data_IF_194782928534
#
_entry.id   IF_194782928534
#
_cell.length_a   1.000
_cell.length_b   1.000
_cell.length_c   1.000
_cell.angle_alpha   90.00
_cell.angle_beta   90.00
_cell.angle_gamma   90.00
#
_symmetry.space_group_name_H-M   'P 1'
#
loop_
_entity.id
_entity.type
_entity.pdbx_description
1 polymer ?
#
# COMPACT_ATOMS: atom_id res chain seq x y z
N UNK A 1 -28.79 60.88 -17.95
CA UNK A 1 -29.12 60.66 -16.87
C UNK A 1 -28.25 59.29 -15.61
N UNK A 2 -27.53 59.37 -14.84
CA UNK A 2 -26.98 58.95 -14.47
C UNK A 2 -27.35 58.12 -13.96
N UNK A 3 -27.31 56.41 -13.19
CA UNK A 3 -28.00 55.99 -12.73
C UNK A 3 -26.87 55.12 -11.37
N UNK A 4 -27.26 55.50 -10.38
CA UNK A 4 -26.23 54.56 -9.20
C UNK A 4 -26.78 53.02 -8.73
N UNK A 5 -26.09 52.53 -8.38
CA UNK A 5 -26.53 50.90 -8.06
C UNK A 5 -25.88 51.15 -6.49
N UNK A 6 -26.81 50.24 -5.42
CA UNK A 6 -26.41 49.92 -4.35
C UNK A 6 -24.79 48.62 -4.12
N UNK A 7 -24.25 49.31 -3.50
CA UNK A 7 -22.59 48.68 -3.17
C UNK A 7 -22.69 47.81 -1.34
N UNK A 8 -23.90 48.32 -0.83
CA UNK A 8 -23.76 47.15 0.42
C UNK A 8 -25.08 47.80 1.37
N UNK A 9 -25.46 46.73 1.96
CA UNK A 9 -26.51 46.56 3.24
C UNK A 9 -25.56 46.54 4.32
N UNK A 10 -25.95 47.30 5.33
CA UNK A 10 -25.22 47.72 6.81
C UNK A 10 -25.86 46.68 7.57
N UNK A 11 -25.10 45.80 7.81
CA UNK A 11 -24.89 45.00 8.95
C UNK A 11 -24.19 43.09 8.14
N UNK A 12 -23.52 43.58 7.29
CA UNK A 12 -22.56 41.97 6.99
C UNK A 12 -21.27 42.86 6.51
N UNK A 13 -20.32 42.05 7.43
CA UNK A 13 -18.99 42.58 7.37
C UNK A 13 -18.63 41.48 6.67
N UNK A 14 -18.19 41.47 5.50
CA UNK A 14 -17.95 41.03 4.49
C UNK A 14 -16.27 41.17 4.20
N UNK A 15 -14.87 40.66 4.82
CA UNK A 15 -13.70 41.09 4.76
C UNK A 15 -13.48 40.76 2.80
N UNK A 16 -13.59 42.11 2.43
CA UNK A 16 -12.91 41.99 1.01
C UNK A 16 -11.78 42.05 0.80
N UNK A 17 -10.95 40.44 0.91
CA UNK A 17 -9.41 40.63 0.41
C UNK A 17 -9.55 40.98 -0.95
N UNK A 18 -8.38 42.14 -1.67
CA UNK A 18 -8.27 42.93 -2.96
C UNK A 18 -8.79 41.50 -3.67
N UNK A 19 -9.20 41.03 -4.75
CA UNK A 19 -8.84 40.34 -5.79
C UNK A 19 -8.13 41.47 -6.93
N UNK A 20 -6.72 40.91 -7.26
CA UNK A 20 -5.65 41.93 -8.06
C UNK A 20 -6.42 41.35 -9.30
N UNK A 21 -7.19 41.33 -9.96
CA UNK A 21 -7.85 40.27 -10.84
C UNK A 21 -9.57 40.97 -10.99
N UNK A 22 -9.30 42.28 -10.87
CA UNK A 22 -10.81 43.25 -10.84
C UNK A 22 -10.80 44.58 -12.08
N UNK A 23 -11.82 44.76 -12.79
CA UNK A 23 -13.09 43.75 -13.12
C UNK A 23 -13.24 42.59 -13.44
N UNK A 24 -13.23 41.26 -13.60
CA UNK A 24 -13.87 39.92 -14.24
C UNK A 24 -14.34 40.00 -15.23
N UNK A 25 -14.21 39.72 -16.37
CA UNK A 25 -15.61 39.34 -17.24
C UNK A 25 -16.43 38.25 -17.03
N UNK A 26 -17.85 38.22 -16.96
CA UNK A 26 -18.95 37.50 -15.85
C UNK A 26 -18.88 35.96 -16.85
N UNK A 27 -19.03 35.19 -15.37
CA UNK A 27 -18.94 33.64 -16.77
C UNK A 27 -17.47 33.01 -16.71
N UNK A 28 -16.93 33.16 -16.23
CA UNK A 28 -14.89 33.39 -16.07
C UNK A 28 -15.53 31.91 -14.80
N UNK A 29 -14.79 30.68 -15.51
CA UNK A 29 -14.68 29.45 -14.61
C UNK A 29 -14.23 29.55 -13.09
N UNK A 30 -14.62 28.91 -11.97
CA UNK A 30 -14.83 28.78 -10.63
C UNK A 30 -13.18 28.25 -10.24
N UNK A 31 -12.34 27.84 -11.18
CA UNK A 31 -11.29 27.62 -11.15
C UNK A 31 -10.08 28.08 -11.61
N UNK A 32 -10.27 29.59 -12.14
CA UNK A 32 -9.54 29.91 -13.07
C UNK A 32 -8.58 30.57 -11.93
N UNK A 33 -7.43 30.13 -11.94
CA UNK A 33 -5.62 30.84 -11.37
C UNK A 33 -5.09 31.14 -12.28
N UNK A 34 -4.94 31.84 -14.00
CA UNK A 34 -4.32 32.39 -14.37
C UNK A 34 -5.31 33.47 -15.38
N UNK A 35 -4.84 35.17 -15.35
CA UNK A 35 -6.43 35.79 -16.06
C UNK A 35 -5.35 36.50 -16.75
N UNK A 36 -6.16 36.97 -17.92
CA UNK A 36 -5.94 37.84 -19.22
C UNK A 36 -6.38 38.84 -19.06
N UNK A 37 -5.51 40.24 -19.10
CA UNK A 37 -6.74 41.31 -19.53
C UNK A 37 -6.64 41.82 -20.63
N UNK A 38 -8.26 42.24 -21.14
CA UNK A 38 -8.37 41.98 -22.51
C UNK A 38 -7.88 43.82 -22.84
N UNK A 39 -7.16 43.70 -23.84
CA UNK A 39 -7.31 44.79 -24.82
C UNK A 39 -8.30 45.51 -25.91
N UNK A 40 -8.09 46.32 -26.14
CA UNK A 40 -8.95 46.35 -27.77
C UNK A 40 -8.56 45.93 -28.55
N UNK A 41 -8.92 45.11 -29.34
CA UNK A 41 -8.82 44.27 -30.50
C UNK A 41 -8.66 42.88 -30.51
N UNK A 42 -8.22 42.76 -29.21
CA UNK A 42 -7.93 41.65 -29.32
C UNK A 42 -8.97 40.64 -29.74
N UNK A 43 -8.48 38.93 -29.60
CA UNK A 43 -9.15 38.02 -30.51
C UNK A 43 -8.58 37.06 -29.34
N UNK A 44 -9.99 35.72 -29.00
CA UNK A 44 -10.19 34.65 -28.38
C UNK A 44 -8.66 34.21 -28.89
N UNK A 45 -8.71 33.59 -30.09
CA UNK A 45 -7.81 32.65 -30.93
C UNK A 45 -5.99 32.76 -30.86
N UNK A 46 -6.42 34.22 -30.42
CA UNK A 46 -4.72 35.06 -30.84
C UNK A 46 -4.54 34.91 -28.86
N UNK A 47 -5.30 35.19 -28.14
CA UNK A 47 -5.04 34.74 -26.77
C UNK A 47 -5.03 33.22 -26.39
N UNK A 48 -5.46 32.86 -26.60
CA UNK A 48 -5.60 30.99 -26.64
C UNK A 48 -4.45 30.63 -27.08
N UNK A 49 -3.53 30.99 -28.23
CA UNK A 49 -2.30 30.51 -28.71
C UNK A 49 -1.39 31.32 -28.08
N UNK A 50 -1.52 32.66 -27.62
CA UNK A 50 -0.49 33.22 -26.76
C UNK A 50 -0.01 32.40 -25.29
N UNK A 51 -1.11 31.73 -25.24
CA UNK A 51 -1.33 31.22 -23.60
C UNK A 51 -0.94 29.70 -23.78
N UNK A 52 -0.71 29.17 -24.70
CA UNK A 52 -0.49 27.86 -24.97
C UNK A 52 -1.43 26.83 -25.40
N UNK A 53 -2.66 27.78 -25.39
CA UNK A 53 -4.19 26.86 -24.88
C UNK A 53 -5.24 26.49 -26.05
N UNK A 54 -5.84 25.49 -25.75
CA UNK A 54 -6.66 25.26 -27.36
C UNK A 54 -8.20 26.14 -27.13
N UNK A 55 -8.28 26.76 -28.16
CA UNK A 55 -9.38 27.78 -28.35
C UNK A 55 -10.70 27.14 -27.80
N UNK A 56 -10.63 26.07 -27.57
CA UNK A 56 -12.32 25.12 -26.84
C UNK A 56 -12.13 25.38 -25.82
N UNK A 57 -10.76 25.55 -24.82
CA UNK A 57 -10.44 25.63 -23.60
C UNK A 57 -10.92 27.20 -23.18
N UNK A 58 -10.09 27.88 -23.59
CA UNK A 58 -10.83 29.47 -23.76
C UNK A 58 -12.20 29.45 -23.63
N UNK A 59 -12.93 28.97 -24.66
CA UNK A 59 -14.53 28.96 -24.50
C UNK A 59 -14.66 28.50 -23.15
N UNK A 60 -14.88 27.48 -22.72
CA UNK A 60 -14.89 26.49 -21.97
C UNK A 60 -14.48 27.32 -20.46
N UNK A 61 -13.55 28.18 -20.72
CA UNK A 61 -13.13 28.62 -19.34
C UNK A 61 -13.74 30.17 -19.00
N UNK A 62 -14.40 30.74 -20.30
CA UNK A 62 -14.82 31.80 -20.23
C UNK A 62 -16.33 31.82 -21.11
N UNK A 63 -17.37 31.15 -20.66
CA UNK A 63 -18.36 30.97 -21.43
C UNK A 63 -19.27 32.55 -22.18
N UNK A 64 -19.47 33.47 -21.08
CA UNK A 64 -20.03 34.70 -21.70
C UNK A 64 -18.92 35.26 -22.60
N UNK A 65 -18.01 34.99 -23.42
CA UNK A 65 -17.44 35.29 -24.72
C UNK A 65 -18.27 34.98 -25.89
N UNK A 66 -18.89 33.95 -25.64
CA UNK A 66 -19.72 33.18 -26.77
C UNK A 66 -18.73 32.62 -27.42
N UNK A 67 -19.37 31.16 -28.39
CA UNK A 67 -18.89 30.40 -29.54
C UNK A 67 -17.89 30.81 -30.85
N UNK A 68 -18.18 32.56 -30.79
CA UNK A 68 -17.84 33.38 -31.96
C UNK A 68 -17.08 34.46 -31.10
N UNK A 69 -16.81 34.41 -30.47
CA UNK A 69 -15.54 35.69 -29.01
C UNK A 69 -15.97 37.25 -29.60
N UNK A 70 -17.59 36.88 -29.86
CA UNK A 70 -18.59 38.12 -30.06
C UNK A 70 -18.29 39.15 -28.63
N UNK A 71 -18.84 38.45 -27.91
CA UNK A 71 -18.97 39.14 -26.18
C UNK A 71 -17.67 39.03 -25.54
N UNK A 72 -16.34 39.33 -26.06
CA UNK A 72 -14.90 39.67 -25.74
C UNK A 72 -15.28 40.86 -25.38
N UNK A 73 -14.77 41.27 -23.72
CA UNK A 73 -15.23 42.50 -23.37
C UNK A 73 -13.40 43.56 -23.03
N UNK A 74 -13.16 44.39 -23.84
CA UNK A 74 -11.88 44.90 -23.36
C UNK A 74 -12.32 45.67 -21.97
N UNK A 75 -11.07 45.44 -21.58
CA UNK A 75 -11.05 46.28 -20.39
C UNK A 75 -11.38 45.21 -18.70
N UNK A 76 -11.20 43.91 -19.61
CA UNK A 76 -11.98 42.94 -18.22
C UNK A 76 -10.81 41.83 -18.46
N UNK A 77 -10.75 40.99 -17.06
CA UNK A 77 -9.87 40.33 -17.13
C UNK A 77 -10.38 38.68 -17.93
N UNK A 78 -10.23 38.01 -18.25
CA UNK A 78 -10.56 36.33 -18.40
C UNK A 78 -9.78 35.52 -18.06
N UNK A 79 -10.31 34.08 -18.19
CA UNK A 79 -9.37 33.07 -17.95
C UNK A 79 -8.54 32.41 -18.69
N UNK A 80 -7.34 32.29 -18.71
CA UNK A 80 -6.47 31.46 -19.37
C UNK A 80 -5.40 30.77 -18.97
N UNK A 81 -5.95 30.46 -18.01
CA UNK A 81 -5.33 29.20 -17.27
C UNK A 81 -6.20 29.04 -15.39
N UNK A 82 -6.37 27.27 -15.28
CA UNK A 82 -7.40 27.32 -14.54
C UNK A 82 -6.40 26.07 -13.28
N UNK A 83 -6.67 26.01 -11.92
CA UNK A 83 -6.12 25.29 -11.21
C UNK A 83 -6.32 23.54 -11.68
N UNK A 84 -5.79 22.80 -11.78
CA UNK A 84 -6.43 21.54 -11.76
C UNK A 84 -7.51 21.55 -10.29
N UNK A 85 -8.66 21.59 -10.76
CA UNK A 85 -9.62 21.10 -9.34
C UNK A 85 -9.37 19.82 -10.32
N UNK A 86 -9.42 18.79 -9.20
CA UNK A 86 -10.45 17.39 -9.02
C UNK A 86 -11.37 17.03 -10.30
N UNK A 87 -11.20 17.22 -11.42
CA UNK A 87 -11.70 17.42 -12.57
C UNK A 87 -10.86 16.89 -14.22
N UNK A 88 -9.84 17.16 -14.17
CA UNK A 88 -9.32 16.53 -15.37
C UNK A 88 -8.84 14.91 -14.70
N UNK A 89 -10.44 14.41 -13.82
CA UNK A 89 -10.57 12.97 -14.16
C UNK A 89 -10.27 12.24 -15.19
N UNK A 90 -11.25 13.35 -16.59
CA UNK A 90 -11.27 13.03 -17.90
C UNK A 90 -9.88 12.68 -18.78
N UNK A 91 -8.75 14.01 -17.84
CA UNK A 91 -7.72 13.38 -18.68
C UNK A 91 -6.87 12.14 -19.13
N UNK A 92 -7.11 11.02 -17.97
CA UNK A 92 -6.76 9.36 -18.29
C UNK A 92 -7.49 8.93 -19.10
N UNK A 93 -8.77 9.16 -19.20
CA UNK A 93 -10.11 8.62 -20.05
C UNK A 93 -9.69 9.36 -21.55
N UNK A 94 -9.16 10.30 -21.78
CA UNK A 94 -8.53 10.98 -23.17
C UNK A 94 -7.24 10.84 -23.66
N UNK A 95 -6.64 10.18 -22.70
CA UNK A 95 -5.05 9.81 -23.01
C UNK A 95 -5.51 8.13 -22.87
N UNK A 96 -6.33 7.43 -22.21
CA UNK A 96 -6.43 6.29 -22.51
C UNK A 96 -7.55 5.99 -24.30
N UNK A 97 -8.47 7.00 -24.19
CA UNK A 97 -9.04 7.44 -25.73
C UNK A 97 -8.21 7.42 -26.84
N UNK A 98 -6.89 7.90 -26.48
CA UNK A 98 -5.78 8.52 -27.50
C UNK A 98 -4.95 7.16 -27.55
N UNK A 99 -4.54 6.58 -26.56
CA UNK A 99 -4.53 5.02 -26.58
C UNK A 99 -5.16 4.23 -27.73
N UNK A 100 -6.23 3.90 -27.40
CA UNK A 100 -7.50 3.13 -28.13
C UNK A 100 -7.81 3.87 -29.39
N UNK A 101 -7.18 4.97 -30.31
CA UNK A 101 -6.89 5.46 -31.54
C UNK A 101 -5.76 5.01 -32.29
N UNK A 102 -4.86 4.71 -31.45
CA UNK A 102 -3.00 4.62 -31.58
C UNK A 102 -3.18 2.48 -31.49
N UNK A 103 -4.31 2.47 -31.59
CA UNK A 103 -4.58 1.05 -31.19
C UNK A 103 -5.44 0.13 -32.40
N UNK A 104 -6.88 1.12 -32.70
CA UNK A 104 -7.46 0.89 -33.90
C UNK A 104 -7.02 1.29 -35.25
N UNK A 105 -5.84 1.86 -35.12
CA UNK A 105 -5.43 2.56 -36.19
C UNK A 105 -4.26 1.47 -37.10
N UNK A 106 -4.39 0.09 -35.94
CA UNK A 106 -4.06 -1.26 -36.67
C UNK A 106 -4.66 -2.42 -37.35
N UNK A 107 -5.98 -2.28 -36.96
CA UNK A 107 -7.26 -3.23 -37.07
C UNK A 107 -7.43 -3.07 -38.52
N UNK A 108 -7.30 -1.96 -39.46
CA UNK A 108 -7.35 -1.25 -40.67
C UNK A 108 -6.65 -2.61 -41.65
N UNK A 109 -4.98 -3.36 -41.36
CA UNK A 109 -4.82 -3.67 -41.92
C UNK A 109 -4.72 -5.20 -41.85
N UNK A 110 -5.32 -5.77 -40.70
CA UNK A 110 -5.14 -7.30 -40.76
C UNK A 110 -6.41 -8.00 -40.58
N UNK A 111 -6.34 -8.83 -41.74
CA UNK A 111 -7.41 -9.61 -42.23
C UNK A 111 -6.66 -11.30 -41.73
N UNK A 112 -8.18 -12.00 -40.89
CA UNK A 112 -7.76 -13.19 -40.32
C UNK A 112 -6.67 -14.17 -40.10
N UNK A 113 -7.46 -13.94 -38.59
CA UNK A 113 -7.16 -15.31 -37.66
C UNK A 113 -7.77 -15.38 -36.20
N UNK A 114 -8.65 -16.15 -35.64
CA UNK A 114 -8.75 -15.86 -34.22
C UNK A 114 -7.77 -16.27 -33.06
N UNK A 115 -7.07 -15.27 -32.49
CA UNK A 115 -6.57 -15.79 -31.03
C UNK A 115 -6.08 -13.99 -30.66
N UNK A 116 -5.92 -13.99 -29.32
CA UNK A 116 -5.28 -12.51 -28.87
C UNK A 116 -4.30 -12.27 -29.74
N UNK A 117 -3.77 -11.62 -29.68
CA UNK A 117 -2.27 -10.90 -30.50
C UNK A 117 -1.01 -11.36 -30.17
N UNK A 118 -0.41 -12.34 -30.60
CA UNK A 118 0.88 -12.60 -29.94
C UNK A 118 1.65 -11.77 -30.99
N UNK A 119 2.27 -11.07 -30.44
CA UNK A 119 3.16 -9.43 -31.26
C UNK A 119 3.93 -10.20 -31.41
N UNK A 120 4.40 -10.63 -32.38
CA UNK A 120 5.62 -11.40 -33.24
C UNK A 120 6.83 -9.97 -32.61
N UNK A 121 7.95 -10.15 -31.96
CA UNK A 121 9.05 -10.89 -32.11
C UNK A 121 9.88 -9.37 -32.57
N UNK A 122 9.58 -8.29 -32.34
CA UNK A 122 9.97 -6.57 -32.32
C UNK A 122 9.76 -5.68 -31.59
N UNK A 123 9.98 -5.92 -30.28
CA UNK A 123 10.44 -5.45 -29.44
C UNK A 123 10.85 -5.82 -28.10
N UNK A 124 12.56 -5.77 -28.32
CA UNK A 124 13.19 -6.73 -27.94
C UNK A 124 13.92 -6.16 -26.43
N UNK A 125 13.68 -4.96 -26.07
CA UNK A 125 13.53 -4.76 -24.39
C UNK A 125 12.95 -4.63 -23.51
N UNK A 126 11.89 -4.35 -23.56
CA UNK A 126 10.80 -4.08 -22.67
C UNK A 126 9.65 -4.72 -22.19
N UNK A 127 9.48 -6.00 -22.83
CA UNK A 127 8.35 -7.44 -22.56
C UNK A 127 8.74 -8.60 -22.27
N UNK A 128 9.92 -8.59 -22.05
CA UNK A 128 10.76 -9.79 -21.15
C UNK A 128 10.32 -9.74 -19.88
N UNK A 129 9.92 -8.50 -19.54
CA UNK A 129 9.38 -8.49 -17.83
C UNK A 129 8.07 -8.74 -18.03
N UNK A 130 7.31 -8.73 -18.99
CA UNK A 130 6.08 -9.08 -18.67
C UNK A 130 5.40 -10.90 -18.59
N UNK A 131 6.20 -11.97 -18.90
CA UNK A 131 5.85 -13.25 -19.03
C UNK A 131 6.60 -14.04 -17.34
N UNK A 132 6.52 -14.72 -17.48
CA UNK A 132 6.44 -15.41 -16.02
C UNK A 132 7.55 -16.78 -16.64
N UNK A 133 8.52 -17.32 -15.55
CA UNK A 133 9.36 -18.08 -15.72
C UNK A 133 9.56 -19.11 -17.03
N UNK A 134 7.95 -19.56 -17.37
CA UNK A 134 7.72 -20.68 -17.99
C UNK A 134 7.56 -20.06 -19.88
N UNK A 135 7.90 -18.56 -19.62
CA UNK A 135 7.85 -17.58 -21.01
C UNK A 135 6.01 -17.36 -21.10
N UNK A 136 5.32 -17.78 -20.47
CA UNK A 136 4.27 -17.51 -20.84
C UNK A 136 3.81 -15.76 -20.38
N UNK A 137 2.68 -15.36 -20.94
CA UNK A 137 2.33 -14.06 -20.08
C UNK A 137 1.58 -14.47 -18.86
N UNK A 138 1.97 -13.56 -18.05
CA UNK A 138 1.64 -13.41 -16.34
C UNK A 138 0.08 -13.46 -16.45
N UNK A 139 0.09 -13.98 -14.99
CA UNK A 139 -1.50 -14.61 -15.07
C UNK A 139 -2.68 -13.68 -14.95
N UNK A 140 -2.05 -12.62 -14.21
CA UNK A 140 -3.04 -11.49 -14.24
C UNK A 140 -2.79 -10.32 -15.37
N UNK A 141 -1.83 -10.00 -16.13
CA UNK A 141 -2.03 -9.81 -17.53
C UNK A 141 -3.38 -10.58 -18.04
N UNK A 142 -3.05 -11.97 -18.39
CA UNK A 142 -4.23 -12.69 -18.78
C UNK A 142 -5.66 -11.99 -18.86
N UNK A 143 -5.59 -12.21 -17.44
CA UNK A 143 -7.19 -11.83 -16.63
C UNK A 143 -7.36 -10.46 -17.25
N UNK A 144 -6.82 -9.48 -17.26
CA UNK A 144 -6.71 -8.27 -17.35
C UNK A 144 -7.85 -7.42 -18.24
N UNK A 145 -9.01 -6.60 -17.41
CA UNK A 145 -9.86 -6.24 -18.15
C UNK A 145 -9.37 -5.53 -19.36
N UNK A 146 -8.56 -4.75 -19.42
CA UNK A 146 -7.99 -3.72 -20.71
C UNK A 146 -7.47 -5.04 -21.67
N UNK A 147 -6.65 -6.32 -21.59
CA UNK A 147 -6.46 -7.20 -22.28
C UNK A 147 -7.33 -7.56 -23.13
N UNK A 148 -8.52 -8.11 -22.30
CA UNK A 148 -9.82 -8.59 -23.24
C UNK A 148 -10.74 -7.21 -24.16
N UNK A 149 -9.70 -6.16 -23.78
CA UNK A 149 -10.60 -5.13 -24.71
C UNK A 149 -9.07 -4.82 -25.52
N UNK A 150 -7.91 -5.74 -25.94
CA UNK A 150 -7.27 -5.92 -27.19
C UNK A 150 -6.36 -4.77 -27.18
N UNK A 151 -6.11 -4.39 -25.60
CA UNK A 151 -5.09 -3.16 -25.31
C UNK A 151 -3.68 -3.68 -25.24
N UNK A 152 -2.91 -3.19 -25.42
CA UNK A 152 -1.28 -3.44 -25.61
C UNK A 152 -0.85 -4.21 -23.91
N UNK A 153 -0.02 -5.12 -23.49
CA UNK A 153 0.81 -5.03 -22.21
C UNK A 153 1.37 -4.17 -21.97
N UNK A 154 2.10 -3.26 -22.42
CA UNK A 154 2.99 -1.75 -22.30
C UNK A 154 1.82 -0.92 -21.64
N UNK A 155 0.85 -0.69 -22.47
CA UNK A 155 0.03 0.11 -22.12
C UNK A 155 -0.87 -0.07 -21.05
N UNK A 156 -1.18 -1.61 -20.57
CA UNK A 156 -1.92 -1.71 -19.31
C UNK A 156 -0.69 -1.90 -18.06
N UNK A 157 0.24 -1.84 -18.45
CA UNK A 157 1.41 -2.11 -17.18
C UNK A 157 1.86 -0.33 -16.89
N UNK A 158 1.66 0.36 -18.11
CA UNK A 158 1.51 1.50 -17.51
C UNK A 158 0.47 2.56 -16.92
N UNK A 159 -0.75 1.81 -17.23
CA UNK A 159 -1.84 2.10 -16.05
C UNK A 159 -1.43 2.10 -15.14
N UNK A 160 -1.90 0.61 -14.74
CA UNK A 160 -1.23 0.13 -13.27
C UNK A 160 0.02 0.94 -12.72
N UNK A 161 1.06 1.21 -13.70
CA UNK A 161 2.15 1.71 -12.73
C UNK A 161 1.68 3.24 -11.72
N UNK A 162 0.62 4.06 -12.98
CA UNK A 162 0.39 5.50 -12.92
C UNK A 162 -0.60 5.23 -11.64
N UNK A 163 -1.40 4.18 -11.78
CA UNK A 163 -2.20 3.68 -10.11
C UNK A 163 -1.64 3.84 -9.23
N UNK A 164 -0.68 2.63 -8.82
CA UNK A 164 0.40 2.80 -7.29
C UNK A 164 0.97 4.16 -7.52
N UNK A 165 1.11 5.15 -8.29
CA UNK A 165 1.68 6.58 -7.99
C UNK A 165 0.77 7.11 -7.50
N UNK A 166 -1.13 7.29 -8.15
CA UNK A 166 -2.19 7.81 -7.90
C UNK A 166 -2.36 8.11 -6.05
N UNK A 167 -1.86 6.32 -5.46
CA UNK A 167 -2.43 5.84 -4.59
C UNK A 167 -1.41 6.55 -3.45
N UNK A 168 -0.29 6.66 -3.77
CA UNK A 168 1.18 7.13 -3.19
C UNK A 168 1.08 9.03 -2.84
N UNK A 169 0.37 9.69 -3.60
CA UNK A 169 -0.41 11.17 -3.94
C UNK A 169 -1.18 11.27 -2.98
N UNK A 170 -2.02 10.05 -2.95
CA UNK A 170 -3.01 10.43 -1.43
C UNK A 170 -4.52 10.83 -2.17
N UNK A 171 -4.35 11.00 -3.44
CA UNK A 171 -5.68 11.63 -4.89
C UNK A 171 -6.20 10.86 -5.30
N UNK A 172 -7.45 10.28 -4.03
CA UNK A 172 -8.48 9.53 -3.71
C UNK A 172 -9.10 9.34 -4.78
N UNK A 173 -9.95 10.95 -5.99
CA UNK A 173 -10.65 10.51 -7.25
C UNK A 173 -9.89 10.17 -8.43
N UNK A 174 -8.32 10.22 -8.40
CA UNK A 174 -7.63 9.83 -9.26
C UNK A 174 -7.70 8.16 -9.08
N UNK A 175 -7.33 7.75 -7.99
CA UNK A 175 -7.80 6.28 -7.94
C UNK A 175 -8.89 5.95 -8.11
N UNK A 176 -9.70 6.27 -7.94
CA UNK A 176 -11.14 6.38 -8.60
C UNK A 176 -11.25 5.93 -9.98
N UNK A 177 -10.74 7.40 -10.99
CA UNK A 177 -10.76 7.42 -12.25
C UNK A 177 -9.88 5.94 -12.77
N UNK A 178 -8.96 5.82 -12.48
CA UNK A 178 -7.96 4.63 -12.91
C UNK A 178 -8.77 3.22 -12.28
N UNK A 179 -9.71 2.97 -11.47
CA UNK A 179 -10.19 1.92 -11.58
C UNK A 179 -11.62 1.65 -12.46
N UNK A 180 -12.35 2.95 -12.16
CA UNK A 180 -13.39 3.02 -13.25
C UNK A 180 -12.75 2.61 -14.78
N UNK A 181 -11.28 3.19 -15.31
CA UNK A 181 -10.72 3.09 -16.21
C UNK A 181 -9.94 1.95 -16.32
N UNK A 182 -10.58 0.80 -15.90
CA UNK A 182 -9.94 -0.45 -15.72
C UNK A 182 -8.74 -0.88 -15.07
N UNK A 183 -8.14 -0.08 -14.18
CA UNK A 183 -6.85 -0.50 -13.84
C UNK A 183 -7.56 -1.74 -12.41
N UNK A 184 -6.52 -2.13 -12.15
CA UNK A 184 -6.78 -3.42 -11.31
C UNK A 184 -6.27 -3.65 -10.03
N UNK A 185 -7.10 -3.01 -8.80
CA UNK A 185 -6.93 -2.95 -7.34
C UNK A 185 -5.55 -4.61 -6.98
N UNK A 186 -5.87 -5.38 -7.54
CA UNK A 186 -5.45 -6.71 -6.89
C UNK A 186 -4.70 -7.12 -7.70
N UNK A 187 -3.66 -6.55 -9.11
CA UNK A 187 -2.92 -6.61 -9.85
C UNK A 187 -1.47 -7.03 -9.55
N UNK A 188 -0.88 -7.98 -9.53
CA UNK A 188 0.39 -8.47 -9.40
C UNK A 188 1.30 -7.92 -10.64
N UNK A 189 2.15 -7.55 -10.32
CA UNK A 189 3.34 -7.38 -11.39
C UNK A 189 4.08 -8.16 -11.60
N UNK A 190 4.57 -8.67 -12.47
CA UNK A 190 5.71 -9.60 -13.07
C UNK A 190 6.65 -9.92 -12.37
N UNK A 191 7.29 -11.05 -11.87
CA UNK A 191 8.45 -11.20 -10.88
C UNK A 191 9.82 -9.95 -11.22
N UNK A 192 9.94 -9.63 -12.42
CA UNK A 192 10.97 -8.59 -12.00
C UNK A 192 10.66 -7.50 -11.80
N UNK A 193 9.49 -7.12 -11.62
CA UNK A 193 8.84 -5.55 -10.92
C UNK A 193 8.70 -5.74 -9.97
N UNK A 194 9.04 -5.89 -8.68
CA UNK A 194 8.90 -5.80 -7.23
C UNK A 194 8.11 -4.33 -7.06
N UNK A 195 6.94 -4.22 -6.74
CA UNK A 195 6.14 -3.16 -6.59
C UNK A 195 5.00 -3.76 -5.41
N UNK A 196 4.96 -2.56 -4.39
CA UNK A 196 4.68 -2.73 -3.20
C UNK A 196 3.51 -3.24 -3.26
N UNK A 197 2.22 -3.37 -2.61
CA UNK A 197 0.67 -3.59 -2.60
C UNK A 197 0.25 -2.65 -2.61
N UNK A 198 -1.47 -2.33 -3.32
CA UNK A 198 -2.06 -0.83 -2.99
C UNK A 198 -2.54 -0.96 -1.82
N UNK A 199 -2.85 -1.74 -0.97
CA UNK A 199 -3.30 -1.31 -0.33
C UNK A 199 -1.78 -1.44 1.28
N UNK A 200 -0.92 -1.41 1.18
CA UNK A 200 0.62 -1.33 1.79
C UNK A 200 0.85 0.10 1.40
N UNK A 201 0.69 0.51 0.31
CA UNK A 201 0.86 1.54 -0.08
C UNK A 201 -0.02 3.06 0.84
N UNK A 202 -1.36 2.38 0.95
CA UNK A 202 -2.30 3.26 1.69
C UNK A 202 -2.03 3.55 2.79
N UNK A 203 -1.64 2.25 3.38
CA UNK A 203 -1.42 2.04 5.41
C UNK A 203 -0.02 3.08 5.23
N UNK A 204 0.92 2.45 4.54
CA UNK A 204 2.52 3.67 4.72
C UNK A 204 2.26 5.11 4.66
N UNK A 205 0.99 5.52 3.81
CA UNK A 205 1.18 7.03 3.39
C UNK A 205 0.01 7.89 4.17
N UNK A 206 -0.91 7.34 5.12
CA UNK A 206 -2.26 7.32 5.84
C UNK A 206 -3.39 7.10 5.42
N UNK A 207 -3.35 6.90 3.82
CA UNK A 207 -4.64 7.37 3.15
C UNK A 207 -5.48 6.42 3.69
N UNK A 208 -6.37 6.55 4.45
CA UNK A 208 -7.69 6.04 5.09
C UNK A 208 -8.55 5.30 4.11
N UNK A 209 -8.90 6.55 3.50
CA UNK A 209 -10.12 6.23 2.63
C UNK A 209 -9.54 5.85 0.79
N UNK A 210 -8.18 5.77 0.60
CA UNK A 210 -7.94 5.25 -0.30
C UNK A 210 -7.61 3.91 0.35
N UNK A 211 -7.44 3.24 1.10
CA UNK A 211 -7.58 1.68 1.20
C UNK A 211 -8.66 1.55 1.76
N UNK A 212 -9.87 2.39 2.29
CA UNK A 212 -11.39 1.55 2.35
C UNK A 212 -11.98 1.32 1.02
N UNK A 213 -11.09 2.12 -0.43
CA UNK A 213 -11.81 2.40 -2.01
C UNK A 213 -10.87 0.64 -2.39
N UNK A 214 -10.08 0.75 -2.16
CA UNK A 214 -9.19 -0.68 -2.22
C UNK A 214 -9.93 -2.04 -1.89
N UNK A 215 -9.84 -2.33 -0.59
CA UNK A 215 -10.23 -3.31 0.13
C UNK A 215 -11.84 -3.47 -0.92
N UNK A 216 -12.64 -2.18 -0.81
CA UNK A 216 -14.05 -2.55 -1.59
C UNK A 216 -14.11 -2.94 -3.24
N UNK A 217 -12.66 -2.95 -3.43
CA UNK A 217 -12.31 -3.44 -5.03
C UNK A 217 -11.47 -4.12 -4.58
N UNK A 218 -11.19 -4.98 -4.07
CA UNK A 218 -10.88 -6.29 -3.71
C UNK A 218 -9.39 -6.75 -4.17
N UNK A 219 -8.41 -5.44 -3.06
CA UNK A 219 -7.59 -5.33 -3.74
C UNK A 219 -6.17 -6.62 -2.68
N UNK A 220 -5.51 -6.51 -3.56
CA UNK A 220 -4.86 -8.00 -2.30
C UNK A 220 -4.56 -7.54 -1.22
N UNK A 221 -4.59 -8.71 0.16
CA UNK A 221 -4.37 -8.35 1.15
C UNK A 221 -2.90 -9.00 1.81
N UNK A 222 -2.17 -9.48 0.80
CA UNK A 222 -1.38 -10.20 1.17
C UNK A 222 -0.23 -10.58 -0.10
N UNK A 223 1.20 -10.52 -0.16
CA UNK A 223 1.80 -10.33 -1.21
C UNK A 223 3.56 -10.32 -0.02
N UNK A 224 4.25 -10.66 -1.53
CA UNK A 224 5.75 -11.06 -1.07
C UNK A 224 6.56 -9.88 -0.74
N UNK A 225 6.13 -8.70 -1.16
CA UNK A 225 6.86 -6.74 -1.12
C UNK A 225 5.85 -6.36 -0.36
N UNK A 226 6.04 -6.25 1.07
CA UNK A 226 5.57 -5.92 2.11
C UNK A 226 4.22 -5.99 2.67
N UNK A 227 3.82 -7.07 3.19
CA UNK A 227 2.66 -7.36 3.40
C UNK A 227 1.93 -5.93 4.52
N UNK A 228 0.52 -5.94 3.72
CA UNK A 228 -0.16 -4.60 4.41
C UNK A 228 -0.71 -5.17 5.92
N UNK A 229 -0.91 -6.18 6.53
CA UNK A 229 -0.69 -6.41 8.18
C UNK A 229 0.55 -6.05 8.94
N UNK A 230 2.02 -6.65 8.26
CA UNK A 230 2.90 -6.23 8.56
C UNK A 230 3.54 -4.36 8.54
N UNK A 231 2.63 -4.18 7.43
CA UNK A 231 3.00 -2.06 7.05
C UNK A 231 2.00 -1.74 8.54
N UNK A 232 0.73 -2.43 8.81
CA UNK A 232 0.02 -1.74 9.39
C UNK A 232 0.20 -1.89 10.83
N UNK A 233 0.97 -2.69 11.34
CA UNK A 233 1.83 -2.97 13.07
C UNK A 233 2.94 -1.84 12.93
N UNK A 234 3.54 -1.65 11.92
CA UNK A 234 5.00 -0.73 11.58
C UNK A 234 4.78 0.94 11.31
N UNK A 235 3.45 0.98 10.75
CA UNK A 235 3.01 2.53 10.92
C UNK A 235 1.66 2.92 11.59
N UNK A 236 1.22 2.28 13.12
CA UNK A 236 0.70 2.11 14.11
C UNK A 236 -1.23 2.41 13.30
N UNK A 237 -1.54 1.98 12.47
CA UNK A 237 -2.08 1.60 11.35
C UNK A 237 -3.73 1.13 11.98
N UNK A 238 -4.24 1.07 13.21
CA UNK A 238 -5.40 0.36 13.77
C UNK A 238 -6.72 0.06 13.25
N UNK A 239 -7.05 1.53 12.24
CA UNK A 239 -8.41 1.37 11.56
C UNK A 239 -7.92 0.10 10.38
N UNK A 240 -7.12 0.43 9.79
CA UNK A 240 -6.31 -0.38 8.87
C UNK A 240 -6.35 -1.73 9.27
N UNK A 241 -5.44 -1.89 10.11
CA UNK A 241 -5.25 -3.41 10.99
C UNK A 241 -6.45 -4.12 11.29
N UNK A 242 -7.45 -3.30 11.66
CA UNK A 242 -8.82 -4.19 11.80
C UNK A 242 -9.27 -4.61 10.61
N UNK A 243 -9.60 -3.53 9.60
CA UNK A 243 -9.87 -3.96 8.33
C UNK A 243 -9.41 -5.66 8.08
N UNK A 244 -8.23 -5.72 8.16
CA UNK A 244 -7.13 -6.57 7.35
C UNK A 244 -7.58 -7.94 8.45
N UNK A 245 -7.65 -7.46 9.90
CA UNK A 245 -7.80 -8.86 10.55
C UNK A 245 -8.85 -9.99 9.95
N UNK A 246 -9.87 -8.97 9.85
CA UNK A 246 -11.56 -9.44 9.41
C UNK A 246 -11.79 -10.00 7.61
N UNK A 247 -10.35 -9.66 6.66
CA UNK A 247 -10.35 -9.95 5.81
C UNK A 247 -9.75 -11.50 6.02
N UNK A 248 -8.73 -11.61 7.21
CA UNK A 248 -8.37 -13.30 7.46
C UNK A 248 -7.52 -13.59 6.17
N UNK A 249 -6.78 -12.58 5.10
CA UNK A 249 -6.16 -12.95 4.00
C UNK A 249 -4.49 -13.45 4.61
N UNK A 250 -3.69 -12.80 5.34
CA UNK A 250 -2.69 -13.23 5.57
C UNK A 250 -2.31 -13.83 6.30
N UNK A 251 -0.94 -15.01 5.91
CA UNK A 251 -0.43 -15.70 6.78
C UNK A 251 0.61 -15.16 7.96
N UNK A 252 1.20 -13.95 7.22
CA UNK A 252 1.93 -12.65 8.37
C UNK A 252 2.04 -12.55 9.18
N UNK A 253 0.75 -12.99 10.30
CA UNK A 253 0.76 -12.58 11.40
C UNK A 253 1.93 -12.69 12.59
N UNK A 254 2.34 -14.04 12.47
CA UNK A 254 3.78 -14.31 13.07
C UNK A 254 4.36 -12.89 13.07
N UNK A 255 4.74 -12.58 11.95
CA UNK A 255 6.29 -11.14 11.25
C UNK A 255 5.48 -10.20 12.17
N UNK A 256 3.91 -9.80 11.75
CA UNK A 256 3.61 -8.79 12.64
C UNK A 256 3.65 -8.75 14.09
N UNK A 257 3.35 -10.00 14.78
CA UNK A 257 3.06 -10.08 16.26
C UNK A 257 4.35 -9.72 16.64
N UNK A 258 5.87 -10.13 16.04
CA UNK A 258 7.12 -10.08 16.10
C UNK A 258 7.90 -8.61 16.03
N UNK A 259 6.75 -7.66 15.18
CA UNK A 259 7.28 -6.21 15.31
C UNK A 259 6.64 -5.94 16.44
N UNK A 260 5.51 -5.90 17.07
CA UNK A 260 4.77 -5.53 17.89
C UNK A 260 5.04 -5.40 19.15
N UNK A 261 5.83 -6.59 19.57
CA UNK A 261 6.63 -6.56 20.71
C UNK A 261 7.25 -4.99 21.25
N UNK A 262 7.70 -4.07 21.25
CA UNK A 262 7.62 -2.85 21.64
C UNK A 262 6.17 -2.25 21.88
N UNK A 263 5.49 -2.51 21.10
CA UNK A 263 3.95 -1.57 21.23
C UNK A 263 2.64 -2.15 21.44
N UNK A 264 2.49 -2.34 22.93
CA UNK A 264 0.92 -3.10 23.45
C UNK A 264 -0.04 -3.34 23.28
N UNK A 265 -0.33 -1.01 22.64
CA UNK A 265 -1.70 -1.09 22.27
C UNK A 265 -2.22 -1.47 21.36
N UNK A 266 -1.08 -1.94 19.87
CA UNK A 266 -1.52 -2.28 18.26
C UNK A 266 -1.59 -3.75 18.55
N UNK A 267 -0.64 -4.77 19.77
CA UNK A 267 -0.65 -5.92 20.09
C UNK A 267 -2.54 -6.23 20.51
N UNK A 268 -3.07 -5.32 21.80
CA UNK A 268 -4.15 -5.59 22.30
C UNK A 268 -5.01 -5.78 21.06
N UNK A 269 -4.71 -4.86 20.57
CA UNK A 269 -5.84 -4.29 19.27
C UNK A 269 -5.87 -5.56 17.92
N UNK A 270 -5.04 -6.12 17.90
CA UNK A 270 -4.80 -7.56 17.32
C UNK A 270 -5.52 -8.19 17.81
N UNK A 271 -4.90 -9.15 18.93
CA UNK A 271 -5.79 -9.92 19.60
C UNK A 271 -7.22 -9.66 19.90
N UNK A 272 -8.11 -8.19 20.41
CA UNK A 272 -8.94 -8.14 20.36
C UNK A 272 -10.11 -8.24 19.32
N UNK A 273 -9.32 -8.18 17.84
CA UNK A 273 -10.06 -8.36 16.69
C UNK A 273 -9.72 -9.30 15.93
N UNK A 274 -9.51 -10.26 17.10
CA UNK A 274 -8.96 -11.88 16.38
C UNK A 274 -8.33 -12.79 16.07
N UNK A 275 -6.85 -12.13 15.85
CA UNK A 275 -5.96 -12.53 15.83
C UNK A 275 -5.76 -13.70 16.63
N UNK A 276 -5.07 -15.36 16.12
CA UNK A 276 -4.73 -16.54 17.34
C UNK A 276 -3.50 -15.89 17.77
N UNK A 277 -3.62 -15.70 18.99
CA UNK A 277 -1.84 -15.82 19.70
C UNK A 277 -1.45 -17.17 19.55
N UNK A 278 -2.26 -18.26 19.69
CA UNK A 278 -1.93 -20.00 19.56
C UNK A 278 -1.61 -20.45 18.52
N UNK A 279 -1.39 -19.68 17.32
CA UNK A 279 -1.38 -20.14 15.90
C UNK A 279 0.08 -19.33 15.73
N UNK A 280 -0.13 -17.38 15.37
CA UNK A 280 0.98 -17.05 15.37
C UNK A 280 1.79 -16.65 16.20
N UNK A 281 1.53 -16.83 17.46
CA UNK A 281 2.17 -16.35 18.50
C UNK A 281 3.41 -16.64 18.99
N UNK A 282 3.83 -17.64 18.38
CA UNK A 282 4.96 -18.63 18.76
C UNK A 282 6.33 -18.06 18.59
N UNK A 283 6.57 -17.37 16.94
CA UNK A 283 7.60 -16.66 16.83
C UNK A 283 8.15 -15.31 17.80
N UNK A 284 6.63 -14.42 18.10
CA UNK A 284 6.91 -13.56 19.08
C UNK A 284 7.55 -14.00 20.15
N UNK A 285 7.15 -15.14 20.45
CA UNK A 285 7.35 -15.85 21.78
C UNK A 285 9.07 -15.79 22.39
N UNK A 286 9.23 -16.28 21.10
CA UNK A 286 10.57 -16.44 20.80
C UNK A 286 11.70 -15.17 20.79
N UNK A 287 11.15 -14.24 20.11
CA UNK A 287 11.39 -12.77 20.10
C UNK A 287 11.68 -12.23 21.22
N UNK A 288 10.14 -12.29 22.67
CA UNK A 288 10.29 -11.72 23.19
C UNK A 288 11.31 -12.40 24.60
N UNK A 289 11.15 -13.77 24.55
CA UNK A 289 12.28 -14.27 25.19
C UNK A 289 13.82 -14.34 25.14
N UNK A 290 14.29 -13.76 23.84
CA UNK A 290 15.76 -13.39 23.33
C UNK A 290 16.15 -12.18 23.55
N UNK A 291 15.04 -11.03 23.23
CA UNK A 291 14.90 -10.22 24.03
C UNK A 291 14.62 -9.33 26.17
N UNK A 292 14.20 -10.49 26.59
CA UNK A 292 14.20 -10.51 28.07
C UNK A 292 12.99 -9.86 27.69
N UNK A 293 11.79 -9.54 27.29
CA UNK A 293 10.71 -9.01 27.92
C UNK A 293 9.52 -9.77 28.27
N UNK A 294 9.63 -9.82 29.63
CA UNK A 294 9.15 -11.20 30.67
C UNK A 294 7.46 -10.67 30.54
N UNK A 295 7.18 -9.02 30.78
CA UNK A 295 5.78 -8.74 30.73
C UNK A 295 5.45 -9.42 28.48
N UNK A 296 5.96 -9.07 28.03
CA UNK A 296 5.33 -10.30 27.03
C UNK A 296 5.47 -11.91 26.63
N UNK A 297 6.06 -12.33 27.43
CA UNK A 297 6.48 -13.30 27.73
C UNK A 297 5.51 -14.24 28.46
N UNK A 298 5.24 -13.52 29.52
CA UNK A 298 3.99 -13.52 30.82
C UNK A 298 2.89 -13.54 29.76
N UNK A 299 2.54 -12.52 28.69
CA UNK A 299 1.28 -11.90 28.10
C UNK A 299 0.83 -13.28 27.27
N UNK A 300 2.02 -13.26 25.96
CA UNK A 300 1.73 -14.56 25.10
C UNK A 300 1.40 -15.95 25.35
N UNK A 301 2.22 -16.41 26.16
CA UNK A 301 1.75 -17.51 27.21
C UNK A 301 0.92 -17.62 27.67
N UNK A 302 0.08 -16.60 28.15
CA UNK A 302 -1.35 -16.86 28.86
C UNK A 302 -2.30 -16.77 27.67
N UNK A 303 -2.21 -16.23 26.67
CA UNK A 303 -2.84 -15.76 25.32
C UNK A 303 -2.75 -17.55 24.70
N UNK A 304 -1.99 -18.62 24.99
CA UNK A 304 -2.00 -19.72 24.42
C UNK A 304 -0.56 -19.73 23.12
N UNK A 305 0.55 -19.13 23.58
CA UNK A 305 1.72 -19.15 22.42
C UNK A 305 2.21 -20.38 23.22
N UNK A 306 3.12 -21.42 22.93
CA UNK A 306 3.61 -22.79 23.54
C UNK A 306 4.59 -22.36 23.65
N UNK A 307 5.60 -22.66 24.96
CA UNK A 307 6.80 -22.23 25.40
C UNK A 307 7.88 -23.85 25.31
N UNK A 308 7.31 -24.78 24.76
CA UNK A 308 8.02 -26.25 24.69
C UNK A 308 8.28 -26.36 23.24
N UNK A 309 8.55 -25.19 22.86
CA UNK A 309 8.97 -25.10 21.18
C UNK A 309 10.64 -25.06 21.00
N UNK A 310 11.02 -25.82 20.03
CA UNK A 310 12.41 -25.29 20.14
C UNK A 310 12.93 -24.87 18.69
N UNK A 311 14.18 -23.86 18.55
CA UNK A 311 14.15 -22.98 17.60
C UNK A 311 16.12 -23.36 17.57
N UNK A 312 16.10 -23.07 16.06
CA UNK A 312 17.64 -23.17 15.96
C UNK A 312 18.10 -21.83 15.87
N UNK A 313 19.28 -22.10 16.86
CA UNK A 313 20.66 -21.02 16.57
C UNK A 313 21.43 -20.66 15.11
N UNK A 314 21.48 -19.80 14.91
CA UNK A 314 22.31 -19.99 13.31
C UNK A 314 23.48 -20.34 13.92
N UNK A 315 24.45 -21.26 13.71
CA UNK A 315 25.87 -21.07 13.67
C UNK A 315 26.25 -22.65 13.76
N UNK A 316 26.83 -22.48 12.24
CA UNK A 316 28.13 -23.11 11.92
C UNK A 316 28.41 -23.72 10.83
N UNK A 317 29.46 -23.41 9.72
CA UNK A 317 29.99 -23.80 8.13
C UNK A 317 30.05 -25.42 8.55
N UNK A 318 29.43 -25.99 8.55
CA UNK A 318 29.72 -27.74 8.51
C UNK A 318 29.14 -28.68 9.97
N UNK A 319 28.29 -27.85 10.68
CA UNK A 319 27.51 -29.16 11.48
C UNK A 319 26.73 -28.74 11.60
N UNK A 320 25.32 -29.47 11.67
CA UNK A 320 23.89 -29.64 11.52
C UNK A 320 23.51 -28.74 12.38
N UNK A 321 22.17 -28.24 11.96
CA UNK A 321 21.54 -27.03 12.56
C UNK A 321 20.91 -28.11 13.97
N UNK A 322 21.47 -27.38 15.03
CA UNK A 322 21.35 -27.39 16.19
C UNK A 322 20.13 -26.72 17.22
N UNK A 323 19.38 -27.63 17.49
CA UNK A 323 17.94 -26.94 17.81
C UNK A 323 17.69 -26.70 19.29
N UNK A 324 17.26 -25.69 19.68
CA UNK A 324 17.63 -25.42 21.04
C UNK A 324 16.45 -24.62 21.88
N UNK A 325 15.92 -25.20 23.19
CA UNK A 325 14.60 -25.20 23.87
C UNK A 325 14.37 -23.17 24.25
N UNK A 326 13.37 -22.73 24.67
CA UNK A 326 12.96 -21.75 24.76
C UNK A 326 14.18 -21.05 26.17
N UNK A 327 13.90 -22.30 27.24
CA UNK A 327 14.87 -22.20 28.19
C UNK A 327 16.52 -21.43 27.82
N UNK A 328 17.14 -22.67 27.33
CA UNK A 328 18.44 -22.76 26.15
C UNK A 328 18.55 -20.58 25.60
N UNK A 329 17.30 -20.33 24.81
CA UNK A 329 17.54 -19.10 24.82
C UNK A 329 17.37 -17.87 25.46
N UNK A 330 16.48 -18.11 26.78
CA UNK A 330 16.60 -17.15 27.73
C UNK A 330 18.40 -17.32 28.59
N UNK A 331 18.24 -18.15 29.02
CA UNK A 331 20.22 -18.57 29.36
C UNK A 331 21.44 -18.19 28.71
N UNK A 332 21.47 -18.38 27.15
CA UNK A 332 21.98 -17.63 26.29
C UNK A 332 22.26 -15.84 26.49
N UNK A 333 20.49 -15.91 26.57
CA UNK A 333 21.18 -13.93 26.19
C UNK A 333 20.74 -13.30 28.26
N UNK A 334 20.99 -14.44 28.84
CA UNK A 334 20.89 -13.62 30.17
C UNK A 334 20.06 -13.30 30.50
N UNK A 335 18.38 -13.97 30.35
CA UNK A 335 17.48 -13.59 30.81
C UNK A 335 17.16 -14.55 32.27
N UNK A 336 17.64 -14.66 33.16
CA UNK A 336 17.30 -15.60 34.17
C UNK A 336 16.26 -15.25 34.71
N UNK A 337 15.12 -14.37 35.27
CA UNK A 337 14.04 -13.65 35.45
C UNK A 337 13.25 -14.88 34.29
N UNK A 338 12.95 -14.38 33.08
CA UNK A 338 12.18 -14.85 31.89
C UNK A 338 13.21 -16.89 32.11
N UNK A 339 13.84 -17.29 31.91
CA UNK A 339 14.31 -18.20 32.40
C UNK A 339 13.56 -19.15 34.00
N UNK A 340 13.48 -18.55 34.44
CA UNK A 340 13.01 -18.96 35.86
C UNK A 340 11.36 -19.36 35.55
N UNK A 341 10.63 -18.06 35.19
CA UNK A 341 9.20 -18.06 34.64
C UNK A 341 9.07 -19.29 33.67
N UNK A 342 9.39 -19.51 32.97
CA UNK A 342 9.51 -21.01 31.80
C UNK A 342 9.16 -22.07 32.58
N UNK A 343 10.19 -21.99 33.28
CA UNK A 343 10.45 -23.56 34.58
C UNK A 343 9.44 -23.80 35.38
N UNK A 344 8.74 -22.29 35.61
CA UNK A 344 7.18 -22.06 36.27
C UNK A 344 6.34 -22.96 35.89
N UNK A 345 6.47 -22.13 34.60
CA UNK A 345 5.15 -23.00 33.44
C UNK A 345 5.44 -23.88 33.43
N UNK A 346 6.15 -24.93 33.26
CA UNK A 346 6.15 -26.47 33.36
C UNK A 346 6.94 -26.68 31.99
N UNK A 347 7.94 -25.57 31.39
CA UNK A 347 8.81 -26.28 30.68
C UNK A 347 9.64 -27.06 30.68
N UNK A 348 9.82 -28.20 30.10
CA UNK A 348 10.80 -28.70 30.74
C UNK A 348 12.49 -28.28 30.66
N UNK A 349 13.38 -28.17 31.30
CA UNK A 349 14.98 -28.36 31.30
C UNK A 349 15.37 -29.56 30.29
N UNK A 350 16.46 -29.06 29.48
CA UNK A 350 17.30 -29.88 28.91
C UNK A 350 18.77 -30.21 29.24
N UNK A 351 19.37 -31.09 28.70
CA UNK A 351 20.50 -31.10 29.40
C UNK A 351 21.91 -30.45 28.91
N UNK A 352 21.52 -29.61 27.74
CA UNK A 352 22.07 -28.65 27.09
C UNK A 352 22.03 -27.35 28.15
N UNK A 353 20.51 -27.02 28.52
CA UNK A 353 20.27 -25.89 29.31
C UNK A 353 21.01 -25.76 30.64
N UNK A 354 21.42 -27.16 31.65
CA UNK A 354 22.14 -27.29 32.52
C UNK A 354 23.58 -26.85 32.14
N UNK A 355 24.16 -27.45 30.69
CA UNK A 355 25.68 -27.06 30.23
C UNK A 355 25.68 -26.00 30.01
N UNK A 356 24.73 -24.84 29.71
CA UNK A 356 25.19 -23.52 29.19
C UNK A 356 25.14 -22.68 30.36
N UNK A 357 24.28 -23.22 31.32
CA UNK A 357 23.92 -22.17 32.62
C UNK A 357 25.26 -22.44 33.39
N UNK A 358 26.12 -23.53 33.43
CA UNK A 358 27.08 -24.01 33.93
C UNK A 358 28.54 -22.74 33.37
N UNK A 359 28.29 -22.98 31.76
CA UNK A 359 29.46 -22.52 31.31
C UNK A 359 29.34 -20.91 31.43
N UNK A 360 28.07 -20.46 31.38
CA UNK A 360 27.78 -19.19 31.82
C UNK A 360 28.16 -18.53 33.27
N UNK A 361 28.68 -19.58 34.12
CA UNK A 361 28.16 -19.44 35.89
C UNK A 361 27.18 -18.62 36.42
N UNK A 362 25.84 -19.32 36.08
CA UNK A 362 24.47 -18.53 36.52
C UNK A 362 24.49 -19.67 37.84
N UNK A 363 25.14 -19.47 39.10
CA UNK A 363 25.02 -20.38 39.96
C UNK A 363 23.59 -20.56 40.54
N UNK A 364 22.97 -19.99 40.23
CA UNK A 364 21.12 -19.50 41.03
C UNK A 364 20.11 -20.95 40.09
N UNK A 365 20.87 -20.15 38.46
CA UNK A 365 19.52 -21.20 37.29
C UNK A 365 20.39 -22.99 37.48
N UNK A 366 21.79 -22.96 37.71
CA UNK A 366 22.63 -24.29 37.80
C UNK A 366 21.63 -25.01 39.33
N UNK A 367 21.43 -24.33 40.19
CA UNK A 367 21.38 -25.11 41.22
C UNK A 367 19.53 -25.37 40.96
N UNK A 368 18.68 -24.50 40.34
CA UNK A 368 17.81 -25.12 39.98
C UNK A 368 17.20 -26.36 38.62
N UNK A 369 17.95 -26.13 37.88
CA UNK A 369 18.17 -27.17 37.04
C UNK A 369 18.92 -28.16 37.26
N UNK A 370 19.98 -28.42 38.29
CA UNK A 370 20.74 -29.44 38.85
C UNK A 370 19.89 -30.25 39.57
N UNK A 371 18.26 -29.80 40.05
CA UNK A 371 17.28 -30.87 40.40
C UNK A 371 16.22 -31.40 39.50
N UNK A 372 16.62 -31.48 38.07
CA UNK A 372 15.42 -32.02 37.53
C UNK A 372 16.59 -33.69 36.89
N UNK A 373 15.18 -34.30 36.04
CA UNK A 373 15.61 -35.57 35.80
C UNK A 373 16.00 -34.96 34.35
N UNK A 374 16.58 -35.57 33.64
CA UNK A 374 17.22 -35.24 32.06
C UNK A 374 16.85 -36.79 31.30
N UNK A 375 16.33 -37.87 31.93
CA UNK A 375 16.29 -38.81 31.24
C UNK A 375 14.58 -38.74 30.64
N UNK A 376 14.47 -39.53 29.08
CA UNK A 376 13.29 -39.83 29.34
C UNK A 376 12.27 -38.34 28.48
N UNK A 377 12.86 -36.89 28.67
CA UNK A 377 12.62 -35.69 28.10
C UNK A 377 11.96 -35.88 27.39
N UNK A 378 10.46 -34.97 27.01
CA UNK A 378 10.25 -35.33 25.15
C UNK A 378 10.78 -34.67 24.05
N UNK A 379 11.27 -34.62 23.56
CA UNK A 379 11.38 -33.74 22.57
C UNK A 379 10.44 -32.75 21.86
N UNK A 380 11.51 -31.86 21.92
CA UNK A 380 10.59 -30.53 21.70
C UNK A 380 10.64 -30.35 20.02
N UNK A 381 8.71 -29.74 19.96
CA UNK A 381 8.53 -29.96 18.44
C UNK A 381 9.14 -28.53 17.87
N UNK A 382 9.89 -28.57 16.56
CA UNK A 382 11.09 -27.38 15.91
C UNK A 382 9.31 -26.39 15.43
N UNK A 383 10.00 -25.35 15.63
CA UNK A 383 9.05 -23.90 15.58
C UNK A 383 8.49 -23.77 14.14
N UNK A 384 10.13 -24.11 13.30
CA UNK A 384 9.67 -23.76 11.79
C UNK A 384 8.74 -24.67 11.14
N UNK A 385 9.08 -26.29 11.72
CA UNK A 385 7.74 -26.87 11.16
C UNK A 385 6.77 -26.89 11.44
N UNK A 386 6.29 -26.19 13.13
CA UNK A 386 4.97 -26.20 13.49
C UNK A 386 4.70 -24.80 12.32
N UNK A 387 5.34 -24.02 12.03
CA UNK A 387 5.06 -22.72 11.50
C UNK A 387 4.34 -23.63 9.70
N UNK A 388 5.33 -24.19 9.52
CA UNK A 388 5.08 -24.76 8.04
C UNK A 388 3.92 -25.45 7.81
N UNK A 389 3.56 -26.47 8.91
CA UNK A 389 2.06 -27.38 9.23
C UNK A 389 1.24 -26.15 9.21
N UNK A 390 1.27 -25.16 10.03
CA UNK A 390 -0.15 -23.91 10.17
C UNK A 390 -0.28 -23.36 8.80
N UNK A 391 0.60 -23.21 8.30
CA UNK A 391 0.56 -22.11 7.38
C UNK A 391 0.65 -22.99 6.03
N UNK A 392 0.81 -23.83 5.57
CA UNK A 392 0.79 -25.03 4.06
C UNK A 392 -0.88 -25.62 4.14
#
# INVERSE_FOLDING_TARGET
AGYFVCIGVAGSTTTTTSNPHSPQQTGIAANCNKYYFVEIGDGCAAIASTYGITLADFYSWNPAVGTSCQSLQAGYYVCVGVSAQSGDICLVQEILQQLSVVTKKREETASTEDSPIRDTQDNTDEEDGARDWDGTLHWDLQQHPLYKEWYRVRDILFVQRAFLASISTGRKELVQCFLDSGAVAGFAFPANEKHPLPLSLAIRHGHEEIFDILVKHKARACGEDECPVVAAVKYHRFHELRVLVRLGDCGHWDEALSLALDTRPISDHMVDNGVEIKKYGHVALFGAITEGKKDWVEFLISQGADPNLCLSTESDIGGGEKKYSSIYHAILNGHLDVCKFLIEHGVQPEEDDLQLAREKEYDEIVGILSGFSYVDVPEKEDLITRWINTHS
#
